data_IF_534572564442
#
_entry.id   IF_534572564442
#
_cell.length_a   1.000
_cell.length_b   1.000
_cell.length_c   1.000
_cell.angle_alpha   90.00
_cell.angle_beta   90.00
_cell.angle_gamma   90.00
#
_symmetry.space_group_name_H-M   'P 1'
#
loop_
_entity.id
_entity.type
_entity.pdbx_description
1 polymer ?
#
# COMPACT_ATOMS: atom_id res chain seq x y z
N UNK A 1 0.68 -0.19 0.18
CA UNK A 1 0.30 -1.05 0.77
C UNK A 1 0.69 -2.57 0.32
N UNK A 2 1.26 -3.46 0.88
CA UNK A 2 1.51 -4.63 0.09
C UNK A 2 0.35 -5.64 0.85
N UNK A 3 -1.03 -5.58 -0.12
CA UNK A 3 -1.79 -7.04 0.16
C UNK A 3 -0.89 -8.05 -0.48
N UNK A 4 -1.46 -8.96 0.15
CA UNK A 4 -1.00 -9.82 -0.26
C UNK A 4 -2.02 -10.58 -1.74
N UNK A 5 -1.57 -10.62 -2.56
CA UNK A 5 -2.17 -10.64 -4.02
C UNK A 5 -2.92 -12.28 -3.91
N UNK A 6 -2.40 -13.31 -3.06
CA UNK A 6 -3.06 -14.46 -3.00
C UNK A 6 -4.09 -14.59 -2.23
N UNK A 7 -4.33 -13.55 -1.34
CA UNK A 7 -5.40 -13.11 -0.45
C UNK A 7 -6.41 -12.99 -1.53
N UNK A 8 -6.26 -12.24 -2.35
CA UNK A 8 -7.44 -11.42 -3.33
C UNK A 8 -7.58 -12.45 -4.55
N UNK A 9 -6.90 -13.75 -4.80
CA UNK A 9 -7.43 -14.53 -5.52
C UNK A 9 -8.46 -15.98 -5.23
N UNK A 10 -8.75 -16.14 -4.19
CA UNK A 10 -9.81 -16.47 -3.28
C UNK A 10 -11.29 -15.56 -3.18
N UNK A 11 -11.86 -16.23 -4.29
CA UNK A 11 -13.29 -15.50 -4.03
C UNK A 11 -13.78 -15.05 -2.44
N UNK A 12 -14.03 -13.72 -2.46
CA UNK A 12 -14.48 -13.17 -1.26
C UNK A 12 -15.83 -13.65 -0.80
N UNK A 13 -15.83 -13.65 0.18
CA UNK A 13 -17.18 -14.13 0.84
C UNK A 13 -17.70 -13.12 1.14
N UNK A 14 -19.40 -12.50 1.56
CA UNK A 14 -20.14 -11.62 1.56
C UNK A 14 -19.20 -11.18 3.04
N UNK A 15 -18.85 -12.27 4.11
CA UNK A 15 -18.52 -12.07 5.88
C UNK A 15 -16.89 -11.04 5.22
N UNK A 16 -16.36 -11.41 4.53
CA UNK A 16 -14.96 -11.04 4.23
C UNK A 16 -14.82 -8.94 3.82
N UNK A 17 -14.71 -8.66 4.80
CA UNK A 17 -14.61 -6.91 4.98
C UNK A 17 -14.08 -5.95 3.45
N UNK A 18 -13.28 -7.24 2.78
CA UNK A 18 -13.21 -6.52 1.31
C UNK A 18 -13.79 -6.46 0.37
N UNK A 19 -15.04 -7.86 0.46
CA UNK A 19 -16.15 -7.86 -0.09
C UNK A 19 -17.04 -6.36 -0.79
N UNK A 20 -16.96 -5.75 -0.56
CA UNK A 20 -17.69 -4.57 -1.00
C UNK A 20 -16.57 -3.56 -1.69
N UNK A 21 -15.18 -3.53 -2.02
CA UNK A 21 -14.31 -3.08 -2.29
C UNK A 21 -14.15 -4.05 -4.08
N UNK A 22 -14.45 -4.77 -3.79
CA UNK A 22 -14.08 -6.18 -4.94
C UNK A 22 -15.70 -5.56 -5.45
N UNK A 23 -16.46 -5.65 -5.29
CA UNK A 23 -18.18 -5.21 -6.09
C UNK A 23 -18.32 -3.95 -6.25
N UNK A 24 -17.68 -2.78 -5.76
CA UNK A 24 -17.35 -1.52 -6.07
C UNK A 24 -16.06 -1.24 -7.53
N UNK A 25 -15.45 -2.09 -7.55
CA UNK A 25 -14.15 -2.45 -8.08
C UNK A 25 -15.10 -2.90 -9.68
N UNK A 26 -15.82 -3.67 -9.44
CA UNK A 26 -16.31 -4.51 -10.55
C UNK A 26 -17.21 -3.75 -11.34
N UNK A 27 -17.84 -3.17 -10.31
CA UNK A 27 -18.93 -1.72 -10.95
C UNK A 27 -18.07 -0.35 -11.48
N UNK A 28 -17.11 0.11 -10.67
CA UNK A 28 -16.76 0.95 -11.48
C UNK A 28 -15.17 0.90 -12.75
N UNK A 29 -14.95 -0.67 -12.74
CA UNK A 29 -14.13 -1.08 -13.99
C UNK A 29 -13.79 -1.98 -14.23
N UNK A 30 -15.50 -2.33 -14.86
CA UNK A 30 -16.12 -3.62 -15.10
C UNK A 30 -14.96 -4.90 -16.17
N UNK A 31 -14.17 -3.90 -17.16
CA UNK A 31 -12.97 -4.65 -17.80
C UNK A 31 -12.24 -4.79 -17.09
N UNK A 32 -11.56 -4.54 -15.72
CA UNK A 32 -10.91 -3.86 -14.69
C UNK A 32 -9.98 -5.68 -14.29
N UNK A 33 -8.69 -5.79 -14.27
CA UNK A 33 -8.48 -7.24 -14.05
C UNK A 33 -7.69 -7.22 -12.49
N UNK A 34 -8.35 -7.59 -11.14
CA UNK A 34 -7.95 -6.92 -9.93
C UNK A 34 -6.46 -7.81 -9.73
N UNK A 35 -6.10 -8.94 -10.49
CA UNK A 35 -4.33 -9.66 -10.41
C UNK A 35 -3.54 -8.21 -10.99
N UNK A 36 -3.90 -7.30 -11.61
CA UNK A 36 -2.73 -6.27 -12.06
C UNK A 36 -2.91 -5.01 -10.99
N UNK A 37 -3.67 -4.95 -9.71
CA UNK A 37 -3.80 -4.05 -8.93
C UNK A 37 -5.53 -3.17 -8.83
N UNK A 38 -6.01 -3.67 -8.27
CA UNK A 38 -7.32 -2.85 -8.04
C UNK A 38 -7.20 -1.12 -7.85
N UNK A 39 -6.13 -1.20 -7.03
CA UNK A 39 -6.10 0.72 -6.26
C UNK A 39 -5.79 1.50 -7.76
N UNK A 40 -4.48 0.52 -8.33
CA UNK A 40 -4.13 1.78 -9.35
C UNK A 40 -5.67 1.58 -10.56
N UNK A 41 -6.05 0.53 -11.18
CA UNK A 41 -6.88 0.59 -11.89
C UNK A 41 -8.50 1.46 -11.72
N UNK A 42 -8.72 1.40 -10.65
CA UNK A 42 -9.89 2.19 -9.85
C UNK A 42 -9.50 4.11 -9.88
N UNK A 43 -8.28 4.14 -9.17
CA UNK A 43 -7.88 5.28 -9.17
C UNK A 43 -8.27 6.04 -11.05
N UNK A 44 -7.32 5.20 -12.36
CA UNK A 44 -6.95 5.22 -13.04
C UNK A 44 -8.51 5.67 -13.88
N UNK A 45 -9.81 4.68 -13.21
CA UNK A 45 -11.34 5.71 -13.48
C UNK A 45 -11.55 6.70 -13.33
N UNK A 46 -11.28 7.21 -11.88
CA UNK A 46 -11.28 8.57 -11.51
C UNK A 46 -11.09 9.31 -12.44
N UNK A 47 -12.01 10.34 -12.77
CA UNK A 47 -12.18 11.72 -13.18
C UNK A 47 -11.44 13.35 -12.77
N UNK A 48 -11.72 12.81 -11.16
CA UNK A 48 -10.96 13.81 -10.66
C UNK A 48 -9.47 13.70 -10.75
N UNK A 49 -8.39 14.64 -9.62
CA UNK A 49 -7.19 14.77 -8.74
C UNK A 49 -7.63 13.58 -8.25
N UNK A 50 -6.21 12.57 -8.40
CA UNK A 50 -6.63 11.34 -7.56
C UNK A 50 -4.76 11.39 -6.55
N UNK A 51 -5.13 11.24 -4.66
CA UNK A 51 -4.06 11.18 -4.55
C UNK A 51 -4.20 9.55 -4.08
N UNK A 52 -2.88 9.30 -4.26
CA UNK A 52 -2.65 7.70 -4.00
C UNK A 52 -1.73 7.82 -2.90
N UNK A 53 -1.51 6.89 -1.66
CA UNK A 53 -0.69 6.75 -0.73
C UNK A 53 0.07 5.38 -0.67
N UNK A 54 1.17 5.61 -0.87
CA UNK A 54 2.57 4.18 -1.06
C UNK A 54 3.13 4.16 -0.14
N UNK A 55 4.04 3.13 0.11
CA UNK A 55 5.24 3.13 1.26
C UNK A 55 6.44 2.31 0.51
N UNK A 56 6.51 2.42 -0.68
CA UNK A 56 7.90 1.97 -1.89
C UNK A 56 8.16 3.22 -1.31
N UNK A 57 9.86 2.86 -1.60
CA UNK A 57 11.09 3.82 -1.56
C UNK A 57 10.74 3.90 -3.35
N UNK A 58 11.24 5.50 -3.67
CA UNK A 58 11.43 6.00 -5.04
C UNK A 58 11.91 5.19 -5.97
N UNK A 59 12.87 4.04 -5.48
CA UNK A 59 13.63 3.57 -6.75
C UNK A 59 12.61 2.07 -6.98
N UNK A 60 11.65 1.93 -6.45
CA UNK A 60 10.54 1.39 -6.45
C UNK A 60 9.83 1.69 -7.47
N UNK A 61 9.34 3.32 -7.32
CA UNK A 61 8.51 3.87 -8.60
C UNK A 61 8.67 4.09 -9.70
N UNK A 62 8.16 4.19 -10.76
CA UNK A 62 8.33 4.44 -11.90
C UNK A 62 9.35 5.46 -12.20
N UNK A 63 10.22 5.65 -12.94
CA UNK A 63 11.26 6.90 -13.12
C UNK A 63 10.66 8.16 -13.33
N UNK A 64 9.35 7.82 -14.18
CA UNK A 64 9.21 9.43 -14.67
C UNK A 64 7.74 10.11 -13.35
N UNK A 65 8.32 9.22 -12.20
CA UNK A 65 7.28 9.28 -10.98
C UNK A 65 6.79 11.14 -10.28
N UNK A 66 8.03 11.87 -10.18
CA UNK A 66 8.48 12.58 -9.89
C UNK A 66 7.77 13.90 -10.62
N UNK A 67 7.72 13.50 -12.20
CA UNK A 67 7.47 14.74 -12.95
C UNK A 67 6.04 14.47 -13.04
N UNK A 68 4.89 13.59 -13.19
CA UNK A 68 4.02 13.55 -13.33
C UNK A 68 2.79 13.67 -12.18
N UNK A 69 3.73 13.61 -10.87
CA UNK A 69 2.87 13.81 -9.58
C UNK A 69 3.44 14.60 -8.60
N UNK A 70 2.61 15.63 -8.34
CA UNK A 70 2.77 16.22 -6.51
C UNK A 70 3.38 15.34 -5.69
N UNK A 71 4.63 15.62 -4.90
CA UNK A 71 4.52 14.33 -3.87
C UNK A 71 4.76 15.31 -2.56
N UNK A 72 4.51 14.32 -1.68
CA UNK A 72 4.14 14.73 0.02
C UNK A 72 5.24 13.82 0.72
N UNK A 73 6.10 13.53 0.93
CA UNK A 73 6.95 12.66 1.35
C UNK A 73 6.96 13.28 3.05
N UNK A 74 6.75 11.92 3.77
CA UNK A 74 6.72 12.25 5.42
C UNK A 74 7.37 11.26 5.81
N UNK A 75 8.56 12.00 7.10
CA UNK A 75 9.63 11.72 7.40
C UNK A 75 9.57 11.54 8.79
N UNK A 76 9.89 10.32 9.65
CA UNK A 76 9.70 10.94 11.23
C UNK A 76 11.20 10.25 11.90
N UNK A 77 11.51 10.54 13.22
CA UNK A 77 11.82 9.98 13.59
C UNK A 77 12.05 8.14 13.72
N UNK A 78 13.21 7.64 13.61
CA UNK A 78 13.13 6.10 13.54
C UNK A 78 12.74 5.28 14.32
N UNK A 79 13.03 6.49 15.56
CA UNK A 79 13.10 5.27 17.01
C UNK A 79 11.55 5.56 16.88
N UNK A 80 10.77 6.29 17.30
CA UNK A 80 9.30 6.40 17.33
C UNK A 80 8.69 6.02 16.28
N UNK A 81 8.91 5.85 15.20
CA UNK A 81 8.48 5.38 13.85
C UNK A 81 8.29 3.77 14.14
N UNK A 82 9.76 2.88 14.94
CA UNK A 82 9.48 1.29 15.26
C UNK A 82 8.87 1.15 16.08
N UNK A 83 7.95 2.07 17.67
CA UNK A 83 7.18 1.87 18.61
C UNK A 83 6.37 1.88 17.72
N UNK A 84 5.99 2.97 16.96
CA UNK A 84 4.39 2.90 16.49
C UNK A 84 4.05 1.60 15.11
N UNK A 85 5.20 1.16 14.85
CA UNK A 85 5.17 0.17 14.01
C UNK A 85 5.27 -1.52 14.74
N UNK A 86 5.93 -1.65 15.76
CA UNK A 86 5.75 -2.56 16.44
C UNK A 86 4.13 -2.77 16.36
N UNK A 87 3.41 -1.88 17.59
CA UNK A 87 1.75 -1.79 17.73
C UNK A 87 1.26 -1.98 16.60
N UNK A 88 1.06 -1.06 15.50
CA UNK A 88 0.64 -1.57 14.59
C UNK A 88 0.86 -2.91 13.82
N UNK A 89 2.47 -3.80 13.85
CA UNK A 89 1.99 -4.70 13.77
C UNK A 89 1.11 -6.33 14.85
N UNK A 90 1.05 -6.00 16.30
CA UNK A 90 0.55 -6.35 17.34
C UNK A 90 -1.06 -6.58 16.74
N UNK A 91 -1.42 -4.68 16.50
CA UNK A 91 -2.62 -5.30 16.58
C UNK A 91 -3.59 -4.64 14.89
N UNK A 92 -2.60 -5.55 14.21
CA UNK A 92 -3.31 -5.57 12.64
C UNK A 92 -3.20 -7.40 12.86
N UNK A 93 -4.76 -7.78 12.99
CA UNK A 93 -4.59 -9.21 12.81
C UNK A 93 -3.78 -10.51 11.69
N UNK A 94 -3.67 -9.66 10.51
CA UNK A 94 -2.92 -9.96 9.44
C UNK A 94 -1.15 -10.18 9.80
N UNK A 95 -0.78 -9.52 10.90
CA UNK A 95 0.60 -9.76 11.17
C UNK A 95 0.60 -10.22 12.62
N UNK A 96 -0.74 -10.55 13.39
CA UNK A 96 -0.59 -10.69 14.64
C UNK A 96 1.15 -10.89 15.54
N UNK A 97 1.71 -10.15 15.34
CA UNK A 97 3.14 -10.01 16.00
C UNK A 97 2.99 -10.54 17.21
N UNK A 98 4.30 -11.47 17.68
CA UNK A 98 4.05 -11.68 19.48
C UNK A 98 4.91 -11.68 20.27
N UNK A 99 6.05 -11.33 19.64
CA UNK A 99 7.55 -10.85 20.16
C UNK A 99 7.50 -9.62 20.85
N UNK A 100 8.39 -9.64 21.70
CA UNK A 100 8.59 -8.35 22.06
C UNK A 100 9.42 -6.77 21.41
N UNK A 101 9.28 -6.05 21.90
CA UNK A 101 9.92 -4.39 20.95
C UNK A 101 11.61 -4.48 20.77
N UNK A 102 12.15 -5.19 21.95
CA UNK A 102 13.72 -5.26 21.57
C UNK A 102 13.71 -6.32 20.69
N UNK A 103 13.47 -7.36 20.36
CA UNK A 103 13.45 -8.43 18.95
C UNK A 103 12.75 -7.54 18.39
N UNK A 104 11.50 -7.22 17.75
CA UNK A 104 11.43 -6.47 17.13
C UNK A 104 12.12 -5.18 16.43
N UNK A 105 12.68 -4.44 17.46
CA UNK A 105 13.96 -3.40 16.57
C UNK A 105 15.23 -4.41 16.10
N UNK A 106 15.62 -5.17 17.01
CA UNK A 106 16.51 -6.07 16.36
C UNK A 106 16.41 -6.93 14.72
N UNK A 107 15.19 -7.30 14.55
CA UNK A 107 15.20 -7.65 13.25
C UNK A 107 14.55 -6.67 12.30
N UNK A 108 14.15 -5.38 12.59
CA UNK A 108 14.02 -4.48 11.57
C UNK A 108 15.67 -3.90 11.14
N UNK A 109 16.54 -3.70 12.11
CA UNK A 109 17.81 -3.34 12.11
C UNK A 109 18.63 -4.40 11.13
N UNK A 110 18.37 -5.41 11.49
CA UNK A 110 18.91 -6.63 10.64
C UNK A 110 18.42 -6.83 9.42
N UNK A 111 17.22 -6.43 8.93
CA UNK A 111 16.46 -6.54 7.79
C UNK A 111 16.18 -7.67 8.09
N UNK A 112 15.99 -8.39 9.31
CA UNK A 112 14.80 -9.81 9.14
C UNK A 112 13.22 -9.53 8.85
N UNK A 113 12.86 -8.48 9.25
CA UNK A 113 11.86 -7.58 9.69
C UNK A 113 10.97 -7.96 8.34
N UNK A 114 9.77 -8.67 8.05
CA UNK A 114 9.12 -9.12 6.62
C UNK A 114 8.87 -7.73 5.82
N UNK A 115 8.37 -6.84 6.39
CA UNK A 115 8.19 -5.53 6.74
C UNK A 115 8.89 -4.85 6.72
N UNK A 116 9.69 -3.95 5.20
CA UNK A 116 11.00 -2.88 5.40
C UNK A 116 10.09 -1.68 5.65
N UNK A 117 11.25 -0.81 6.79
CA UNK A 117 10.68 0.46 6.96
C UNK A 117 10.11 1.66 6.27
N UNK A 118 8.69 1.88 6.46
CA UNK A 118 7.65 2.45 5.45
C UNK A 118 8.05 4.30 5.53
N UNK A 119 8.23 4.73 4.53
CA UNK A 119 8.18 6.12 4.74
C UNK A 119 6.44 5.61 3.64
N UNK A 120 6.06 7.41 4.64
CA UNK A 120 4.97 7.80 3.75
C UNK A 120 5.08 8.48 2.57
N UNK A 121 4.02 7.51 1.39
CA UNK A 121 4.64 9.01 0.33
C UNK A 121 3.09 9.20 0.09
N UNK A 122 2.76 10.27 0.06
CA UNK A 122 1.42 10.56 -1.28
C UNK A 122 1.73 11.93 -1.86
N UNK A 123 1.04 11.24 -3.24
CA UNK A 123 0.73 11.27 -4.62
C UNK A 123 0.03 12.14 -5.18
N UNK A 124 -0.44 13.25 -5.63
CA UNK A 124 -1.25 13.73 -6.47
C UNK A 124 -1.23 13.58 -7.52
N UNK A 125 -2.16 12.83 -8.72
CA UNK A 125 -2.22 13.07 -9.87
C UNK A 125 -3.12 13.88 -10.50
N UNK A 126 -2.51 14.49 -11.69
CA UNK A 126 -3.56 15.41 -12.87
C UNK A 126 -4.65 14.34 -13.10
N UNK A 127 -6.09 14.13 -13.72
CA UNK A 127 -6.79 14.00 -14.04
C UNK A 127 -6.12 13.21 -15.45
N UNK A 128 -6.68 12.17 -16.24
CA UNK A 128 -5.79 11.69 -17.23
C UNK A 128 -4.49 11.16 -17.50
N UNK A 129 -3.95 11.14 -16.16
CA UNK A 129 -2.48 11.17 -15.98
C UNK A 129 -2.31 9.60 -16.24
N UNK A 130 -1.23 8.78 -16.80
CA UNK A 130 -1.40 7.20 -16.68
C UNK A 130 -0.57 7.05 -15.29
N UNK A 131 -1.29 6.43 -15.00
CA UNK A 131 -0.70 5.28 -13.12
C UNK A 131 -0.02 4.05 -14.02
N UNK A 132 1.87 3.66 -13.90
CA UNK A 132 1.96 2.99 -13.78
C UNK A 132 2.84 2.27 -12.48
N UNK A 133 2.41 0.76 -12.75
CA UNK A 133 2.60 -0.19 -11.94
C UNK A 133 3.81 -0.84 -12.23
N UNK A 134 5.20 -0.09 -11.71
CA UNK A 134 6.42 -0.83 -11.81
C UNK A 134 7.02 -2.02 -11.05
N UNK A 135 6.76 -3.68 -11.70
CA UNK A 135 6.68 -4.16 -10.88
C UNK A 135 7.69 -5.18 -12.36
#
# INVERSE_FOLDING_TARGET
MYINLKAFLTKLTPDNPLYEYEQAFKRDVPEGNASEGIYIQTAQALRDSRTLKTHYPFSLLHPTFLDTAKVVYISRNPRDTLVSFYHMMCLLQHFSYKGNLDEFVDDVINGRSRCKFVCILSAEFKSGSKLYCSL
#
